data_IF_148648538409
#
_entry.id   IF_148648538409
#
_cell.length_a   1.000
_cell.length_b   1.000
_cell.length_c   1.000
_cell.angle_alpha   90.00
_cell.angle_beta   90.00
_cell.angle_gamma   90.00
#
_symmetry.space_group_name_H-M   'P 1'
#
loop_
_entity.id
_entity.type
_entity.pdbx_description
1 polymer ?
#
# COMPACT_ATOMS: atom_id res chain seq x y z
N UNK A 1 0.76 -13.85 10.73
CA UNK A 1 -0.80 -13.96 9.95
C UNK A 1 -0.28 -14.73 8.90
N UNK A 2 -1.32 -14.26 7.87
CA UNK A 2 -1.84 -15.37 6.68
C UNK A 2 -1.07 -14.53 5.54
N UNK A 3 -0.99 -13.22 5.24
CA UNK A 3 0.14 -12.69 4.45
C UNK A 3 1.46 -12.66 4.74
N UNK A 4 1.57 -12.44 5.63
CA UNK A 4 3.11 -12.96 6.13
C UNK A 4 3.80 -13.52 5.73
N UNK A 5 3.12 -14.73 5.87
CA UNK A 5 3.50 -16.36 5.35
C UNK A 5 3.14 -16.27 4.06
N UNK A 6 2.36 -15.98 3.68
CA UNK A 6 2.13 -15.64 1.95
C UNK A 6 3.51 -15.18 1.47
N UNK A 7 4.15 -14.43 1.94
CA UNK A 7 5.15 -13.49 1.66
C UNK A 7 6.16 -14.20 1.77
N UNK A 8 6.36 -15.03 2.74
CA UNK A 8 7.66 -15.48 3.18
C UNK A 8 8.01 -16.49 1.88
N UNK A 9 6.67 -17.44 1.84
CA UNK A 9 6.53 -18.07 0.77
C UNK A 9 6.91 -17.97 -0.81
N UNK A 10 6.67 -16.95 -0.94
CA UNK A 10 6.84 -16.69 -2.30
C UNK A 10 8.35 -15.79 -2.25
N UNK A 11 9.01 -15.49 -1.17
CA UNK A 11 10.33 -15.13 -1.48
C UNK A 11 11.24 -16.18 -1.33
N UNK A 12 10.79 -17.17 -0.53
CA UNK A 12 11.15 -18.45 -0.53
C UNK A 12 11.33 -19.39 -1.66
N UNK A 13 9.91 -19.70 -2.43
CA UNK A 13 9.77 -20.97 -3.09
C UNK A 13 10.28 -20.50 -4.92
N UNK A 14 9.90 -18.64 -4.67
CA UNK A 14 9.96 -18.30 -6.08
C UNK A 14 10.58 -17.13 -6.34
N UNK A 15 11.43 -17.67 -7.30
CA UNK A 15 13.06 -16.85 -7.91
C UNK A 15 12.71 -15.80 -9.25
N UNK A 16 10.94 -15.78 -8.88
CA UNK A 16 10.46 -14.56 -10.25
C UNK A 16 10.78 -13.19 -9.49
N UNK A 17 11.07 -12.29 -10.40
CA UNK A 17 11.02 -10.90 -10.15
C UNK A 17 9.62 -10.59 -9.80
N UNK A 18 9.76 -10.13 -8.70
CA UNK A 18 8.31 -9.67 -8.27
C UNK A 18 8.91 -8.13 -7.24
N UNK A 19 7.42 -7.64 -7.27
CA UNK A 19 7.85 -5.42 -6.18
C UNK A 19 7.08 -6.31 -5.03
N UNK A 20 7.46 -5.06 -4.20
CA UNK A 20 6.57 -5.06 -2.99
C UNK A 20 6.84 -3.98 -2.89
N UNK A 21 5.04 -3.31 -2.21
CA UNK A 21 4.63 -2.11 -2.11
C UNK A 21 3.84 -1.99 -0.48
N UNK A 22 4.35 -1.14 0.11
CA UNK A 22 3.94 -0.37 1.36
C UNK A 22 2.93 0.19 1.04
N UNK A 23 1.54 0.72 1.79
CA UNK A 23 1.06 1.97 1.55
C UNK A 23 0.53 1.72 3.33
N UNK A 24 0.64 3.35 3.37
CA UNK A 24 -0.53 3.87 4.78
C UNK A 24 -1.12 4.75 4.01
N UNK A 25 -2.17 4.97 4.79
CA UNK A 25 -3.42 5.96 4.76
C UNK A 25 -3.00 7.26 5.74
N UNK A 26 -3.15 8.60 4.73
CA UNK A 26 -2.28 9.30 5.25
C UNK A 26 -3.71 10.10 6.15
N UNK A 27 -3.08 10.52 7.21
CA UNK A 27 -3.54 11.75 8.34
C UNK A 27 -4.81 10.47 9.08
N UNK A 28 -4.26 9.23 9.49
CA UNK A 28 -5.78 8.60 9.69
C UNK A 28 -5.88 8.61 11.01
N UNK A 29 -4.62 8.54 11.92
CA UNK A 29 -4.99 9.84 13.34
C UNK A 29 -6.29 10.50 13.26
N UNK A 30 -6.09 11.51 12.43
CA UNK A 30 -7.01 11.96 12.23
C UNK A 30 -8.21 12.19 12.04
N UNK A 31 -8.38 11.18 11.43
CA UNK A 31 -9.72 10.88 10.85
C UNK A 31 -9.96 9.84 12.51
N UNK A 32 -9.68 9.17 13.05
CA UNK A 32 -10.19 8.66 14.09
C UNK A 32 -10.26 9.67 15.32
N UNK A 33 -9.84 11.01 15.66
CA UNK A 33 -9.72 11.68 16.27
C UNK A 33 -11.02 12.20 16.12
N UNK A 34 -11.54 12.63 14.51
CA UNK A 34 -12.25 13.76 14.34
C UNK A 34 -14.05 12.83 14.03
N UNK A 35 -13.85 11.17 13.50
CA UNK A 35 -15.24 10.74 13.24
C UNK A 35 -14.93 9.81 14.08
N UNK A 36 -14.39 9.26 14.76
CA UNK A 36 -13.83 7.78 15.20
C UNK A 36 -13.19 6.41 14.76
N UNK A 37 -13.20 5.97 15.89
CA UNK A 37 -12.88 4.23 15.29
C UNK A 37 -13.68 3.55 14.07
N UNK A 38 -15.27 3.77 14.36
CA UNK A 38 -15.86 3.16 13.35
C UNK A 38 -15.95 2.98 12.53
N UNK A 39 -15.61 4.91 12.05
CA UNK A 39 -15.60 5.79 10.93
C UNK A 39 -14.01 5.45 9.87
N UNK A 40 -13.35 5.18 11.20
CA UNK A 40 -11.48 4.53 10.47
C UNK A 40 -12.13 3.49 9.91
N UNK A 41 -12.71 2.68 10.23
CA UNK A 41 -12.77 1.00 10.03
C UNK A 41 -13.12 0.94 8.71
N UNK A 42 -14.25 1.84 8.51
CA UNK A 42 -14.79 2.44 6.95
C UNK A 42 -13.83 2.59 6.22
N UNK A 43 -13.25 3.54 6.61
CA UNK A 43 -11.70 4.03 6.00
C UNK A 43 -10.78 2.44 5.36
N UNK A 44 -10.42 1.82 6.37
CA UNK A 44 -9.70 1.09 6.03
C UNK A 44 -10.23 -0.32 4.98
N UNK A 45 -11.86 -0.56 5.41
CA UNK A 45 -12.79 -1.23 4.36
C UNK A 45 -12.51 -1.00 2.97
N UNK A 46 -12.51 0.52 3.00
CA UNK A 46 -12.68 0.98 1.71
C UNK A 46 -11.78 1.24 0.64
N UNK A 47 -10.75 1.52 1.35
CA UNK A 47 -9.39 1.56 0.85
C UNK A 47 -8.42 0.01 0.33
N UNK A 48 -8.31 -0.67 1.05
CA UNK A 48 -8.48 -2.66 1.43
C UNK A 48 -9.02 -2.91 -0.12
N UNK A 49 -10.36 -2.36 -0.53
CA UNK A 49 -11.69 -2.91 -1.58
C UNK A 49 -10.96 -2.79 -2.82
N UNK A 50 -10.72 -1.10 -2.79
CA UNK A 50 -9.94 -0.41 -4.09
C UNK A 50 -8.63 -0.99 -4.42
N UNK A 51 -8.38 -1.18 -3.18
CA UNK A 51 -6.37 -1.61 -3.50
C UNK A 51 -6.53 -3.47 -4.13
N UNK A 52 -7.19 -4.29 -3.39
CA UNK A 52 -7.75 -5.30 -4.08
C UNK A 52 -8.32 -5.69 -5.30
N UNK A 53 -9.18 -4.89 -5.53
CA UNK A 53 -10.03 -4.83 -7.05
C UNK A 53 -8.62 -4.35 -8.32
N UNK A 54 -8.18 -3.58 -7.89
CA UNK A 54 -7.00 -2.81 -8.69
C UNK A 54 -6.15 -4.22 -8.72
N UNK A 55 -5.68 -4.44 -7.84
CA UNK A 55 -4.61 -5.22 -7.74
C UNK A 55 -4.15 -7.04 -8.82
N UNK A 56 -5.90 -7.41 -8.25
CA UNK A 56 -6.26 -8.95 -8.63
C UNK A 56 -5.00 -9.81 -8.48
N UNK A 57 -5.70 -10.66 -8.27
CA UNK A 57 -4.46 -12.07 -8.18
C UNK A 57 -4.29 -12.37 -9.93
N UNK A 58 -2.84 -12.49 -9.78
CA UNK A 58 -2.08 -13.87 -9.06
C UNK A 58 -1.67 -12.46 -7.59
N UNK A 59 -1.53 -11.20 -7.75
CA UNK A 59 -1.20 -10.45 -7.22
C UNK A 59 -1.80 -10.66 -5.29
N UNK A 60 -0.82 -10.37 -4.78
CA UNK A 60 -1.50 -10.13 -3.42
C UNK A 60 -1.58 -9.02 -2.24
N UNK A 61 -2.72 -8.55 -1.66
CA UNK A 61 -2.68 -7.23 -0.93
C UNK A 61 -3.53 -7.54 0.14
N UNK A 62 -3.10 -6.98 1.10
CA UNK A 62 -3.55 -7.18 2.44
C UNK A 62 -2.97 -6.14 3.46
N UNK A 63 -4.00 -6.38 4.88
CA UNK A 63 -3.72 -5.12 5.88
C UNK A 63 -1.94 -5.89 6.96
N UNK A 64 -1.18 -4.94 7.29
CA UNK A 64 -0.63 -5.57 7.90
C UNK A 64 -0.38 -5.06 9.21
N UNK A 65 -0.92 -4.14 10.03
CA UNK A 65 -1.07 -3.70 10.76
C UNK A 65 -1.55 -1.86 10.82
N UNK A 66 -2.72 -1.40 11.75
CA UNK A 66 -3.20 -0.38 11.90
C UNK A 66 -3.95 -0.21 10.27
N UNK A 67 -2.97 1.46 9.69
CA UNK A 67 -3.80 1.53 8.66
C UNK A 67 -2.31 1.54 7.94
N UNK A 68 -1.84 0.29 7.83
CA UNK A 68 -0.71 0.05 6.83
C UNK A 68 -1.02 -1.01 6.24
N UNK A 69 -0.94 -1.07 4.83
CA UNK A 69 -0.93 -2.46 4.21
C UNK A 69 0.34 -2.76 3.08
N UNK A 70 0.51 -4.05 3.17
CA UNK A 70 1.36 -4.79 2.19
C UNK A 70 0.65 -5.02 0.61
N UNK A 71 1.30 -5.15 -0.70
CA UNK A 71 1.15 -5.51 -1.77
C UNK A 71 2.29 -6.34 -2.20
N UNK A 72 2.15 -7.60 -2.72
CA UNK A 72 3.07 -7.98 -3.94
C UNK A 72 2.21 -8.12 -5.35
N UNK A 73 3.07 -7.53 -6.20
CA UNK A 73 2.84 -7.42 -7.19
C UNK A 73 3.88 -8.39 -8.37
N UNK A 74 3.42 -9.48 -9.20
CA UNK A 74 4.44 -10.04 -9.91
C UNK A 74 4.80 -9.94 -11.28
N UNK A 75 5.88 -10.59 -11.84
CA UNK A 75 5.94 -9.83 -12.90
C UNK A 75 5.62 -8.25 -13.46
N UNK A 76 6.60 -7.26 -12.56
CA UNK A 76 6.10 -6.11 -12.91
C UNK A 76 7.54 -5.31 -13.26
N UNK A 77 7.29 -4.69 -14.51
CA UNK A 77 8.44 -3.59 -14.82
C UNK A 77 8.17 -2.53 -14.10
N UNK A 78 9.29 -1.55 -13.74
CA UNK A 78 8.57 -0.34 -13.47
C UNK A 78 7.72 0.81 -13.62
N UNK A 79 7.32 0.33 -15.17
CA UNK A 79 6.47 1.14 -15.57
C UNK A 79 4.91 0.76 -15.02
N UNK A 80 4.89 -0.67 -15.70
CA UNK A 80 3.46 -1.35 -15.01
C UNK A 80 3.42 -0.95 -13.34
N UNK A 81 4.20 -1.12 -12.78
CA UNK A 81 3.99 -0.84 -11.29
C UNK A 81 3.61 0.81 -10.81
N UNK A 82 4.13 1.11 -11.19
CA UNK A 82 3.62 2.64 -11.36
C UNK A 82 2.40 3.25 -11.74
N UNK A 83 2.35 2.54 -13.12
CA UNK A 83 0.51 2.74 -13.47
C UNK A 83 -0.56 1.80 -12.48
N UNK A 84 -0.29 0.88 -11.79
CA UNK A 84 -1.45 0.65 -11.01
C UNK A 84 -1.53 1.17 -9.49
N UNK A 85 -0.05 1.56 -9.06
CA UNK A 85 -0.24 2.26 -7.70
C UNK A 85 -0.18 3.89 -8.21
N UNK A 86 -0.10 4.38 -9.03
CA UNK A 86 -0.83 5.61 -9.70
C UNK A 86 -2.80 5.24 -9.14
N UNK A 87 -3.03 4.25 -10.00
CA UNK A 87 -4.50 4.24 -10.45
C UNK A 87 -4.94 3.89 -8.79
N UNK A 88 -4.17 3.02 -7.93
CA UNK A 88 -4.57 3.01 -6.78
C UNK A 88 -4.78 4.26 -5.70
N UNK A 89 -3.84 5.11 -5.98
CA UNK A 89 -3.57 6.70 -4.96
C UNK A 89 -5.32 6.88 -5.80
N UNK A 90 -4.92 7.11 -7.28
CA UNK A 90 -6.14 8.58 -7.54
C UNK A 90 -7.54 7.74 -6.91
N UNK A 91 -7.70 6.44 -7.08
CA UNK A 91 -9.11 5.67 -6.83
C UNK A 91 -9.30 6.47 -5.24
N UNK A 92 -8.45 6.10 -4.44
CA UNK A 92 -8.72 6.45 -3.40
C UNK A 92 -8.72 8.14 -3.21
N UNK A 93 -7.59 8.65 -3.82
CA UNK A 93 -8.10 10.45 -3.28
C UNK A 93 -9.78 10.52 -4.06
N UNK A 94 -10.17 10.32 -4.82
CA UNK A 94 -11.40 10.56 -5.59
C UNK A 94 -12.58 10.10 -4.89
N UNK A 95 -12.27 8.81 -3.88
CA UNK A 95 -13.02 8.15 -3.13
C UNK A 95 -13.91 9.15 -1.99
N UNK A 96 -14.86 9.09 -1.93
CA UNK A 96 -15.85 9.60 -0.88
C UNK A 96 -16.10 8.73 0.22
N UNK A 97 -16.18 8.38 1.25
CA UNK A 97 -16.54 7.76 2.06
C UNK A 97 -17.81 8.62 3.20
N UNK A 98 -18.96 7.94 2.27
CA UNK A 98 -19.88 8.66 3.81
C UNK A 98 -20.13 8.04 4.59
N UNK A 99 -20.05 8.19 6.16
CA UNK A 99 -20.08 8.29 7.38
C UNK A 99 -20.95 9.14 8.00
N UNK A 100 -22.10 8.46 8.84
CA UNK A 100 -22.40 9.66 9.79
C UNK A 100 -22.94 11.05 9.31
N UNK A 101 -23.82 10.83 7.63
CA UNK A 101 -23.90 12.08 6.93
C UNK A 101 -22.99 13.11 6.57
N UNK A 102 -21.66 12.43 6.81
CA UNK A 102 -20.16 13.14 6.19
C UNK A 102 -19.72 12.40 5.38
N UNK A 103 -18.91 12.90 4.03
CA UNK A 103 -18.46 12.74 3.32
C UNK A 103 -16.81 12.64 3.60
N UNK A 104 -16.19 11.38 4.20
CA UNK A 104 -14.31 11.63 4.78
C UNK A 104 -13.64 11.09 3.01
N UNK A 105 -12.74 11.72 3.20
CA UNK A 105 -11.66 11.89 1.83
C UNK A 105 -10.73 11.63 2.40
N UNK A 106 -9.71 11.05 2.31
CA UNK A 106 -8.42 10.70 2.33
C UNK A 106 -7.44 10.35 1.12
N UNK A 107 -6.41 10.36 1.89
CA UNK A 107 -4.70 9.88 0.52
C UNK A 107 -4.33 8.68 0.81
N UNK A 108 -3.18 8.29 0.11
CA UNK A 108 -2.44 7.38 0.37
C UNK A 108 -1.17 7.37 0.00
N UNK A 109 0.02 7.19 0.89
CA UNK A 109 1.24 7.22 0.56
C UNK A 109 2.33 6.03 0.36
N UNK A 110 2.76 5.46 -0.52
CA UNK A 110 3.77 4.15 -0.75
C UNK A 110 4.67 4.51 -0.99
N UNK A 111 5.60 3.62 -0.61
CA UNK A 111 6.44 2.98 -1.09
C UNK A 111 6.96 1.96 -1.37
N UNK A 112 7.56 1.63 -2.71
CA UNK A 112 8.00 -0.30 -3.76
C UNK A 112 8.99 0.10 -3.78
N UNK A 113 9.48 -1.71 -3.83
CA UNK A 113 10.90 -1.86 -3.84
C UNK A 113 10.45 -2.93 -4.64
N UNK A 114 11.64 -3.22 -5.75
CA UNK A 114 12.03 -4.79 -6.21
C UNK A 114 12.90 -5.79 -5.58
N UNK A 115 12.70 -6.72 -6.21
CA UNK A 115 13.30 -7.92 -5.42
C UNK A 115 14.85 -7.75 -5.97
N UNK A 116 15.12 -7.34 -7.29
CA UNK A 116 16.07 -7.31 -7.91
C UNK A 116 17.22 -6.97 -7.50
N UNK A 117 16.88 -5.59 -6.46
CA UNK A 117 17.35 -4.06 -5.99
C UNK A 117 17.66 -4.89 -4.50
N UNK A 118 17.41 -6.11 -3.94
CA UNK A 118 17.99 -6.58 -2.65
C UNK A 118 18.60 -7.81 -2.28
N UNK A 119 19.09 -7.97 -1.57
CA UNK A 119 19.48 -9.74 -1.20
C UNK A 119 18.53 -10.43 -0.45
N UNK A 120 17.95 -9.97 0.26
CA UNK A 120 16.91 -11.01 1.09
C UNK A 120 15.49 -9.93 1.65
N UNK A 121 14.81 -10.65 1.99
CA UNK A 121 13.55 -10.33 2.12
C UNK A 121 13.16 -8.71 2.97
N UNK A 122 14.37 -9.14 4.07
CA UNK A 122 14.51 -7.89 5.25
C UNK A 122 14.94 -6.43 4.78
N UNK A 123 15.55 -6.77 3.68
CA UNK A 123 16.16 -5.74 2.91
C UNK A 123 15.09 -4.79 1.86
N UNK A 124 14.45 -6.27 1.47
CA UNK A 124 13.56 -5.63 0.32
C UNK A 124 12.11 -5.24 1.22
N UNK A 125 11.88 -5.17 2.65
CA UNK A 125 10.42 -4.59 3.44
C UNK A 125 11.40 -3.19 3.38
N UNK A 126 12.61 -3.20 4.36
CA UNK A 126 13.39 -2.09 4.85
C UNK A 126 13.32 -0.90 3.42
N UNK A 127 13.21 -1.37 2.38
CA UNK A 127 13.87 -0.17 1.24
C UNK A 127 12.58 0.07 0.96
N UNK A 128 11.28 -0.50 0.72
CA UNK A 128 10.12 0.05 0.68
C UNK A 128 9.63 0.85 1.61
N UNK A 129 9.50 0.46 3.12
CA UNK A 129 9.70 1.33 4.41
C UNK A 129 10.36 2.71 4.29
N UNK A 130 11.74 2.42 3.58
CA UNK A 130 12.24 3.73 3.64
C UNK A 130 11.35 4.54 2.32
N UNK A 131 11.26 3.76 1.61
CA UNK A 131 10.66 4.85 0.24
C UNK A 131 9.04 5.23 0.63
N UNK A 132 8.46 4.50 1.88
CA UNK A 132 7.09 5.27 2.10
C UNK A 132 7.39 6.37 3.32
N UNK A 133 8.24 6.29 4.06
CA UNK A 133 9.16 7.80 4.66
C UNK A 133 8.93 8.75 3.73
N UNK A 134 10.17 8.32 2.95
CA UNK A 134 10.28 9.57 2.22
C UNK A 134 8.86 9.98 1.62
N UNK A 135 8.61 9.22 1.07
CA UNK A 135 6.84 9.93 0.46
C UNK A 135 5.50 11.59 1.41
N UNK A 136 5.76 10.47 2.90
CA UNK A 136 5.21 11.09 3.67
C UNK A 136 6.15 12.56 3.98
N UNK A 137 7.11 12.22 4.16
CA UNK A 137 8.09 13.18 4.54
C UNK A 137 8.06 14.81 2.92
N UNK A 138 8.23 13.79 1.97
CA UNK A 138 7.49 14.91 0.76
C UNK A 138 6.29 15.39 0.00
N UNK A 139 5.06 15.04 1.00
CA UNK A 139 3.93 15.98 0.93
C UNK A 139 2.50 14.84 0.96
N UNK A 140 3.25 13.14 0.91
CA UNK A 140 2.34 12.36 1.32
C UNK A 140 1.62 12.31 -0.23
N UNK A 141 0.36 11.57 -0.25
CA UNK A 141 0.01 11.54 -1.68
C UNK A 141 0.12 11.08 -2.60
N UNK A 142 1.22 10.14 -2.54
CA UNK A 142 2.23 9.44 -3.68
C UNK A 142 3.17 8.25 -2.95
N UNK A 143 3.50 7.95 -4.23
CA UNK A 143 4.50 6.48 -4.23
C UNK A 143 5.88 6.98 -4.73
N UNK A 144 6.68 6.47 -3.96
CA UNK A 144 7.98 6.40 -4.68
C UNK A 144 8.77 5.02 -5.08
N UNK A 145 9.49 5.02 -5.77
CA UNK A 145 9.76 3.66 -6.69
C UNK A 145 11.28 3.68 -6.35
N UNK A 146 12.03 4.67 -6.23
CA UNK A 146 13.45 4.84 -6.34
C UNK A 146 14.05 5.91 -4.84
N UNK A 147 15.09 6.29 -5.24
CA UNK A 147 15.93 6.80 -4.39
C UNK A 147 15.78 8.63 -5.12
N UNK A 148 14.16 8.64 -4.48
CA UNK A 148 13.86 10.14 -4.90
C UNK A 148 14.11 11.48 -4.30
#
# INVERSE_FOLDING_TARGET
DSLEKSFSQILNENKEHFAVAILDIDHFKNVNDTYGHAAGDEIIKAVSKISTDILRSPNLFGRIGGEEFLGIIHNSSETYLREICEKIRTSVEELETLFDNQNIKVTISGGCAFTNECSNTSDLINKADERLYSAKKNGRNRFYFSEE
#
